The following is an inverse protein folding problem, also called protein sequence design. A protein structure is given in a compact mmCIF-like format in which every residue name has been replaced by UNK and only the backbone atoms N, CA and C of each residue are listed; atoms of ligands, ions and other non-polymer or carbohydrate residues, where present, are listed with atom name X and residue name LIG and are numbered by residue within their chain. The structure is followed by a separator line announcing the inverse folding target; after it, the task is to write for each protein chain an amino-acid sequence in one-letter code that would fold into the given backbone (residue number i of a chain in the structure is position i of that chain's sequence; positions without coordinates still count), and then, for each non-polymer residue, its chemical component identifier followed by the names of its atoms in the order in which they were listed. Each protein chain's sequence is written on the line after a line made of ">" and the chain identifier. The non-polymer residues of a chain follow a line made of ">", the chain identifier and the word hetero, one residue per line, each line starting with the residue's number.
data_IF_268081342927
#
_entry.id   IF_268081342927
#
_cell.length_a   1.000
_cell.length_b   1.000
_cell.length_c   1.000
_cell.angle_alpha   90.00
_cell.angle_beta   90.00
_cell.angle_gamma   90.00
#
_symmetry.space_group_name_H-M   'P 1'
#
loop_
_entity.id
_entity.type
_entity.pdbx_description
1 polymer ?
#
# COMPACT_ATOMS: atom_id res chain seq x y z
N UNK A 1 -6.21 -51.77 -10.25
CA UNK A 1 -7.21 -51.12 -9.55
C UNK A 1 -7.36 -49.90 -9.99
N UNK A 2 -8.65 -49.57 -10.51
CA UNK A 2 -8.71 -48.14 -11.30
C UNK A 2 -9.44 -47.53 -10.56
N UNK A 3 -9.15 -46.38 -9.01
CA UNK A 3 -9.86 -45.59 -8.73
C UNK A 3 -10.56 -44.48 -9.29
N UNK A 4 -11.43 -44.37 -9.97
CA UNK A 4 -12.40 -43.49 -10.21
C UNK A 4 -12.60 -42.78 -9.51
N UNK A 5 -12.14 -41.32 -9.43
CA UNK A 5 -12.27 -40.11 -8.34
C UNK A 5 -13.88 -39.68 -9.10
N UNK A 6 -14.59 -40.26 -8.21
CA UNK A 6 -16.23 -39.43 -7.92
C UNK A 6 -16.13 -38.08 -8.06
N UNK A 7 -15.91 -37.54 -9.06
CA UNK A 7 -16.87 -35.86 -9.36
C UNK A 7 -17.88 -35.82 -8.83
N UNK A 8 -18.04 -35.31 -7.48
CA UNK A 8 -19.19 -35.06 -6.76
C UNK A 8 -19.98 -34.54 -7.42
N UNK A 9 -21.27 -33.83 -8.01
CA UNK A 9 -22.14 -33.39 -8.50
C UNK A 9 -21.99 -32.12 -7.74
N UNK A 10 -21.55 -30.75 -8.04
CA UNK A 10 -21.77 -29.65 -6.94
C UNK A 10 -22.88 -28.97 -7.57
N UNK A 11 -24.04 -29.07 -6.95
CA UNK A 11 -25.53 -28.58 -6.74
C UNK A 11 -25.33 -26.96 -7.36
N UNK A 12 -26.29 -26.83 -7.89
CA UNK A 12 -26.57 -25.59 -8.27
C UNK A 12 -26.64 -24.47 -7.06
N UNK A 13 -26.73 -25.00 -6.08
CA UNK A 13 -27.13 -24.32 -5.05
C UNK A 13 -26.38 -23.91 -4.44
N UNK A 14 -24.97 -24.75 -4.32
CA UNK A 14 -23.59 -24.48 -3.48
C UNK A 14 -23.17 -23.56 -4.48
N UNK A 15 -22.87 -23.80 -6.13
CA UNK A 15 -22.61 -22.23 -6.80
C UNK A 15 -23.38 -21.27 -7.06
N UNK A 16 -24.64 -21.19 -6.55
CA UNK A 16 -24.94 -19.87 -6.61
C UNK A 16 -24.55 -18.91 -5.23
N UNK A 17 -24.41 -20.26 -3.71
CA UNK A 17 -24.08 -19.43 -2.48
C UNK A 17 -22.26 -19.13 -2.79
N UNK A 18 -22.01 -20.09 -3.73
CA UNK A 18 -20.00 -19.69 -3.76
C UNK A 18 -20.31 -18.58 -4.49
N UNK A 19 -20.85 -17.96 -5.69
CA UNK A 19 -20.85 -16.67 -6.68
C UNK A 19 -21.74 -15.50 -5.36
N UNK A 20 -22.43 -15.83 -4.74
CA UNK A 20 -22.79 -14.48 -4.21
C UNK A 20 -21.50 -14.06 -2.65
N UNK A 21 -21.31 -15.37 -2.08
CA UNK A 21 -20.15 -15.15 -0.98
C UNK A 21 -19.15 -14.53 -2.45
N UNK A 22 -18.56 -14.63 -3.09
CA UNK A 22 -17.31 -13.95 -4.16
C UNK A 22 -18.04 -12.47 -3.97
N UNK A 23 -19.30 -11.98 -4.76
CA UNK A 23 -19.67 -10.67 -4.75
C UNK A 23 -19.31 -9.94 -3.60
N UNK A 24 -19.74 -10.15 -2.30
CA UNK A 24 -19.93 -9.79 -1.33
C UNK A 24 -18.77 -9.52 -0.84
N UNK A 25 -17.82 -10.63 -0.70
CA UNK A 25 -16.05 -10.52 -0.54
C UNK A 25 -15.93 -9.11 -1.67
N UNK A 26 -16.04 -9.70 -2.49
CA UNK A 26 -15.43 -8.30 -3.77
C UNK A 26 -15.90 -7.05 -3.49
N UNK A 27 -17.10 -6.50 -3.68
CA UNK A 27 -17.64 -5.62 -2.79
C UNK A 27 -17.26 -4.97 -1.35
N UNK A 28 -16.92 -5.67 -0.55
CA UNK A 28 -16.22 -5.22 0.77
C UNK A 28 -14.74 -4.95 0.64
N UNK A 29 -14.17 -5.41 -0.55
CA UNK A 29 -12.85 -5.22 -0.98
C UNK A 29 -12.77 -4.24 -1.73
N UNK A 30 -14.02 -3.50 -2.59
CA UNK A 30 -13.75 -2.55 -3.55
C UNK A 30 -13.50 -1.77 -2.35
N UNK A 31 -14.63 -1.65 -1.26
CA UNK A 31 -15.12 -0.41 -0.30
C UNK A 31 -13.89 -0.28 0.65
N UNK A 32 -12.99 -0.97 0.43
CA UNK A 32 -11.91 -0.99 1.70
C UNK A 32 -11.07 0.63 1.38
N UNK A 33 -10.74 0.77 0.09
CA UNK A 33 -9.97 2.06 0.15
C UNK A 33 -11.03 3.53 -0.19
N UNK A 34 -10.58 3.85 0.20
CA UNK A 34 -11.39 5.66 0.32
C UNK A 34 -10.80 6.06 -0.97
N UNK A 35 -12.10 6.95 -1.22
CA UNK A 35 -12.11 7.87 -2.67
C UNK A 35 -12.29 9.26 -2.15
N UNK A 36 -12.04 10.02 -2.63
CA UNK A 36 -9.98 9.87 -3.12
C UNK A 36 -9.15 9.23 -1.93
N UNK A 37 -8.11 8.57 -2.65
CA UNK A 37 -6.95 8.11 -2.04
C UNK A 37 -6.26 9.14 -0.48
N UNK A 38 -6.55 10.31 -0.87
CA UNK A 38 -5.71 11.06 -0.17
C UNK A 38 -6.63 12.27 0.06
N UNK A 39 -6.49 12.94 1.90
CA UNK A 39 -7.71 14.11 1.61
C UNK A 39 -6.93 14.81 2.40
N UNK A 40 -5.57 14.62 2.77
CA UNK A 40 -5.03 15.57 3.46
C UNK A 40 -4.58 16.89 3.18
N UNK A 41 -4.54 17.92 4.35
CA UNK A 41 -4.45 19.58 3.50
C UNK A 41 -3.06 19.42 3.36
N UNK A 42 -3.13 20.32 2.19
CA UNK A 42 -1.83 21.06 1.71
C UNK A 42 -1.10 22.60 2.37
N UNK A 43 0.38 22.07 3.04
CA UNK A 43 0.59 23.52 2.93
C UNK A 43 0.45 24.81 2.83
N UNK A 44 0.53 25.73 3.47
CA UNK A 44 0.15 27.09 2.61
C UNK A 44 1.57 27.91 1.56
N UNK A 45 1.39 28.36 1.11
CA UNK A 45 2.84 29.20 0.53
C UNK A 45 2.40 30.29 0.35
N UNK A 46 2.79 31.30 0.59
CA UNK A 46 2.87 32.88 0.21
C UNK A 46 4.14 33.25 -0.39
N UNK A 47 3.70 33.08 -1.91
CA UNK A 47 4.96 34.12 -3.20
C UNK A 47 4.34 35.65 -3.12
N UNK A 48 5.35 36.04 -3.46
CA UNK A 48 5.21 37.92 -3.51
C UNK A 48 5.27 38.00 -4.92
N UNK A 49 5.39 39.05 -6.02
CA UNK A 49 4.64 39.43 -6.86
C UNK A 49 5.21 38.78 -8.64
N UNK A 50 7.13 38.80 -7.59
CA UNK A 50 8.30 38.09 -8.90
C UNK A 50 7.88 36.35 -8.13
N UNK A 51 7.28 35.54 -8.22
CA UNK A 51 6.83 34.46 -8.02
C UNK A 51 8.21 33.80 -6.58
N UNK A 52 8.59 34.44 -6.48
CA UNK A 52 9.67 34.39 -5.05
C UNK A 52 8.45 33.45 -3.79
N UNK A 53 9.34 32.98 -2.81
CA UNK A 53 8.85 32.33 -1.65
C UNK A 53 9.00 33.22 -0.80
N UNK A 54 8.05 33.94 -0.21
CA UNK A 54 8.62 34.83 0.87
C UNK A 54 8.03 34.06 2.57
N UNK A 55 7.32 32.66 2.37
CA UNK A 55 7.09 31.92 3.16
C UNK A 55 6.41 31.18 3.66
N UNK A 56 5.94 30.09 4.30
CA UNK A 56 5.76 28.65 4.57
C UNK A 56 4.95 28.35 5.78
N UNK A 57 3.34 27.75 6.06
CA UNK A 57 2.60 27.61 6.65
C UNK A 57 2.46 26.38 6.17
N UNK A 58 2.68 25.12 7.38
CA UNK A 58 2.29 23.85 7.38
C UNK A 58 1.15 23.74 7.23
N UNK A 59 0.33 22.72 7.23
CA UNK A 59 -0.63 21.91 7.12
C UNK A 59 -1.21 22.53 8.67
N UNK A 60 -2.33 22.02 9.23
CA UNK A 60 -3.23 21.73 10.36
C UNK A 60 -2.61 20.36 11.71
N UNK A 61 -2.16 19.57 10.87
CA UNK A 61 -1.41 18.52 11.45
C UNK A 61 0.21 18.58 11.38
N UNK A 62 0.95 19.79 11.04
CA UNK A 62 2.41 20.35 11.44
C UNK A 62 2.76 19.69 9.79
N UNK A 63 2.37 19.44 9.12
CA UNK A 63 3.06 18.64 7.53
C UNK A 63 3.37 19.70 6.56
N UNK A 64 4.30 19.70 5.85
CA UNK A 64 4.87 20.35 4.88
C UNK A 64 3.96 19.31 3.52
N UNK A 65 2.88 19.43 2.91
CA UNK A 65 2.28 18.54 1.62
C UNK A 65 2.51 20.02 0.28
N UNK A 66 2.87 19.79 -0.18
CA UNK A 66 2.70 20.59 -1.68
C UNK A 66 1.86 20.22 -2.03
N UNK A 67 1.10 20.82 -3.62
CA UNK A 67 0.44 20.26 -4.88
C UNK A 67 1.59 19.01 -5.77
N UNK A 68 0.67 18.79 -6.20
CA UNK A 68 0.96 17.72 -7.13
C UNK A 68 2.07 18.30 -8.26
N UNK A 69 3.11 17.39 -8.30
CA UNK A 69 4.30 17.70 -9.32
C UNK A 69 3.99 16.71 -10.60
N UNK A 70 3.60 17.47 -11.15
CA UNK A 70 3.33 16.09 -12.79
C UNK A 70 4.30 15.30 -13.46
N UNK A 71 5.74 16.56 -13.23
CA UNK A 71 6.97 15.44 -14.13
C UNK A 71 7.70 15.54 -12.47
N UNK A 72 8.21 14.33 -11.90
CA UNK A 72 8.80 13.80 -11.07
C UNK A 72 10.36 13.64 -11.66
N UNK A 73 11.45 14.14 -11.39
CA UNK A 73 13.03 13.90 -12.20
C UNK A 73 13.00 12.64 -12.04
N UNK A 74 13.69 11.70 -13.26
CA UNK A 74 13.97 9.77 -13.15
C UNK A 74 15.18 9.62 -12.13
N UNK A 75 15.92 10.51 -11.85
CA UNK A 75 16.62 9.81 -10.81
C UNK A 75 15.73 9.62 -9.80
N UNK A 76 14.96 10.52 -9.00
CA UNK A 76 14.23 10.56 -8.12
C UNK A 76 13.24 9.37 -8.19
N UNK A 77 12.53 9.47 -9.22
CA UNK A 77 11.46 7.66 -9.27
C UNK A 77 12.78 6.69 -9.25
N UNK A 78 13.90 6.67 -9.88
CA UNK A 78 14.88 5.56 -9.96
C UNK A 78 15.57 5.25 -8.00
N UNK A 79 15.76 6.31 -7.76
CA UNK A 79 16.22 6.26 -6.00
C UNK A 79 15.14 6.11 -5.50
N UNK A 80 13.84 6.50 -4.83
CA UNK A 80 12.70 5.80 -4.63
C UNK A 80 12.88 3.94 -4.54
N UNK A 81 12.82 4.23 -5.96
CA UNK A 81 12.17 2.84 -6.14
C UNK A 81 13.50 2.00 -5.65
N UNK A 82 14.91 1.81 -6.14
CA UNK A 82 15.80 1.36 -5.79
C UNK A 82 15.94 0.99 -3.95
N UNK A 83 15.40 1.85 -3.34
CA UNK A 83 16.13 2.07 -1.77
C UNK A 83 14.41 1.65 -1.02
N UNK A 84 13.26 1.84 -1.41
CA UNK A 84 12.15 1.61 -0.93
C UNK A 84 11.52 0.33 -1.42
N UNK A 85 11.63 -0.10 -2.70
CA UNK A 85 11.29 -1.48 -3.20
C UNK A 85 11.84 -1.91 -4.17
N UNK A 86 12.89 -2.34 -4.56
CA UNK A 86 13.63 -2.89 -5.54
C UNK A 86 12.91 -3.47 -6.60
N UNK A 87 11.93 -4.20 -5.96
CA UNK A 87 11.22 -5.23 -6.78
C UNK A 87 10.36 -5.32 -7.20
N UNK A 88 9.59 -3.42 -7.10
CA UNK A 88 8.62 -3.02 -7.35
C UNK A 88 7.45 -3.64 -8.36
N UNK A 89 8.10 -3.39 -9.83
CA UNK A 89 7.41 -3.59 -10.72
C UNK A 89 7.51 -4.89 -10.56
N UNK A 90 8.06 -6.19 -10.22
CA UNK A 90 8.32 -7.71 -10.59
C UNK A 90 7.09 -8.33 -9.46
N UNK A 91 6.58 -7.56 -8.65
CA UNK A 91 5.50 -8.24 -7.40
C UNK A 91 4.12 -7.21 -7.48
N UNK A 92 2.77 -7.79 -6.93
CA UNK A 92 1.66 -6.78 -7.28
C UNK A 92 1.00 -6.21 -5.93
N UNK A 93 2.22 -5.61 -5.27
CA UNK A 93 1.58 -4.85 -4.35
C UNK A 93 2.31 -5.75 -2.91
N UNK A 94 2.49 -6.88 -2.83
CA UNK A 94 3.02 -7.38 -1.76
C UNK A 94 4.51 -8.44 -2.57
N UNK A 95 5.28 -8.01 -1.86
CA UNK A 95 6.79 -8.97 -2.09
C UNK A 95 6.49 -9.77 -0.90
N UNK A 96 6.51 -11.16 -1.74
CA UNK A 96 6.59 -11.85 -0.61
C UNK A 96 8.15 -12.92 -0.24
N UNK A 97 8.90 -12.61 -1.10
CA UNK A 97 9.97 -12.75 -0.78
C UNK A 97 11.24 -12.14 0.05
N UNK A 98 11.10 -10.65 0.27
CA UNK A 98 11.16 -8.96 0.83
C UNK A 98 10.42 -9.86 2.32
N UNK A 99 9.10 -10.39 2.63
CA UNK A 99 8.69 -10.79 3.69
C UNK A 99 9.46 -11.96 4.80
N UNK A 100 9.43 -12.65 4.07
CA UNK A 100 9.56 -14.10 4.31
C UNK A 100 11.40 -13.98 4.66
N UNK A 101 12.18 -13.27 3.99
CA UNK A 101 13.45 -12.83 4.61
C UNK A 101 13.59 -11.96 5.74
N UNK A 102 12.78 -10.92 5.34
CA UNK A 102 12.74 -10.21 6.75
C UNK A 102 11.96 -10.83 8.14
N UNK A 103 11.27 -11.81 8.14
CA UNK A 103 10.61 -12.39 9.23
C UNK A 103 11.54 -13.54 9.69
N UNK A 104 12.57 -14.22 8.78
CA UNK A 104 13.76 -15.24 9.15
C UNK A 104 14.84 -14.59 9.74
N UNK A 105 15.05 -13.47 9.09
CA UNK A 105 15.97 -11.97 10.15
C UNK A 105 16.16 -11.70 11.42
N UNK A 106 14.66 -11.38 11.62
CA UNK A 106 13.92 -10.81 12.44
C UNK A 106 13.83 -11.88 13.33
N UNK A 107 13.65 -12.97 13.56
CA UNK A 107 13.57 -14.23 14.49
C UNK A 107 14.56 -14.35 14.42
N UNK A 108 15.54 -14.60 14.10
CA UNK A 108 17.40 -15.08 13.87
C UNK A 108 18.23 -14.01 15.09
N UNK A 109 17.69 -12.63 15.01
CA UNK A 109 18.00 -11.59 15.16
C UNK A 109 17.62 -11.60 16.94
N UNK A 110 16.25 -11.92 17.18
CA UNK A 110 15.53 -11.77 18.41
C UNK A 110 15.04 -10.03 18.45
N UNK A 111 14.74 -9.49 17.75
CA UNK A 111 14.41 -8.14 17.22
C UNK A 111 14.06 -7.31 15.95
N UNK A 112 13.44 -7.04 15.62
CA UNK A 112 13.58 -6.30 14.13
C UNK A 112 14.56 -5.27 13.64
N UNK A 113 15.18 -6.42 12.49
CA UNK A 113 15.89 -5.70 12.12
C UNK A 113 16.13 -5.79 10.03
N UNK A 114 14.62 -6.27 9.81
CA UNK A 114 14.75 -5.87 8.43
C UNK A 114 12.91 -5.64 8.51
N UNK A 115 12.66 -4.92 7.62
CA UNK A 115 11.19 -5.00 7.23
C UNK A 115 10.93 -5.45 5.56
N UNK A 116 9.50 -5.88 5.49
CA UNK A 116 9.45 -6.48 4.12
C UNK A 116 8.21 -5.72 3.34
N UNK A 117 7.99 -4.46 3.63
CA UNK A 117 7.25 -3.47 3.43
C UNK A 117 7.20 -2.90 1.91
N UNK A 118 6.52 -3.13 1.32
CA UNK A 118 6.42 -2.39 -0.46
C UNK A 118 5.95 -1.13 -0.08
N UNK A 119 6.54 -0.18 -1.66
CA UNK A 119 5.94 1.08 -2.17
C UNK A 119 4.30 0.56 -1.31
N UNK A 120 3.40 0.10 -2.21
CA UNK A 120 2.21 0.23 -2.34
C UNK A 120 1.74 -0.55 -0.88
N UNK A 121 1.81 -1.02 0.31
CA UNK A 121 2.13 -1.34 1.42
C UNK A 121 2.07 -0.09 2.04
N UNK A 122 2.85 0.76 1.69
CA UNK A 122 3.41 2.02 2.01
C UNK A 122 2.01 3.55 1.90
N UNK A 123 1.78 3.52 0.33
CA UNK A 123 0.79 4.47 0.21
C UNK A 123 -0.66 3.91 0.93
N UNK A 124 -1.21 2.63 0.83
CA UNK A 124 -2.55 2.01 1.14
C UNK A 124 -2.38 2.32 2.95
N UNK A 125 -1.39 2.40 3.77
CA UNK A 125 -1.41 2.83 4.91
C UNK A 125 -1.57 3.83 4.96
N UNK A 126 -1.05 5.09 4.18
CA UNK A 126 -1.14 6.19 4.18
C UNK A 126 -2.60 7.19 3.41
N UNK A 127 -2.99 6.50 3.11
CA UNK A 127 -4.41 6.69 2.42
C UNK A 127 -5.32 6.11 3.61
N UNK A 128 -4.98 5.20 4.43
CA UNK A 128 -6.26 4.84 6.14
C UNK A 128 -5.52 5.61 6.65
N UNK A 129 -4.98 6.88 6.56
CA UNK A 129 -4.75 8.12 7.77
C UNK A 129 -3.26 7.30 8.77
N UNK A 130 -2.25 6.42 7.88
CA UNK A 130 -1.56 5.94 8.67
C UNK A 130 -1.60 5.60 10.33
N UNK A 131 -2.34 4.32 10.24
CA UNK A 131 -2.79 4.09 11.76
C UNK A 131 -1.66 3.28 12.39
N UNK A 132 -1.45 3.21 13.51
CA UNK A 132 -0.29 2.71 13.83
C UNK A 132 0.38 1.32 13.90
N UNK A 133 1.01 0.57 13.64
CA UNK A 133 1.55 -1.00 13.87
C UNK A 133 1.14 -1.23 14.86
N UNK A 134 0.40 -2.08 14.45
CA UNK A 134 -0.38 -3.24 15.62
C UNK A 134 0.49 -4.38 15.77
N UNK A 135 1.68 -4.37 15.02
CA UNK A 135 2.92 -5.29 15.57
C UNK A 135 3.96 -5.13 16.50
N UNK A 136 4.28 -5.62 17.42
CA UNK A 136 5.55 -4.69 18.47
C UNK A 136 6.39 -4.64 17.62
N UNK A 137 7.09 -3.77 17.61
CA UNK A 137 8.17 -3.43 16.81
C UNK A 137 9.80 -3.89 17.65
#
# INVERSE_FOLDING_TARGET
>A
MNTVVKWSNISRRSVLIAVMLFIILFLFWWSILPVPLFQDPYATVLFDREGQVMGMKGADDGQMRFEEVQDLPPRYVISVLVFEDRYFLAHQGVNWWALCRALVQNIQAGHVVSGGSTLSMQVVRLALGNPPRTVPE
#
